data_IF_770219869781
#
_entry.id   IF_770219869781
#
_cell.length_a   1.000
_cell.length_b   1.000
_cell.length_c   1.000
_cell.angle_alpha   90.00
_cell.angle_beta   90.00
_cell.angle_gamma   90.00
#
_symmetry.space_group_name_H-M   'P 1'
#
loop_
_entity.id
_entity.type
_entity.pdbx_description
1 polymer ?
#
# COMPACT_ATOMS: atom_id res chain seq x y z
N UNK A 1 -114.43 -33.54 -21.10
CA UNK A 1 -113.61 -32.83 -20.19
C UNK A 1 -112.21 -33.09 -20.60
N UNK A 2 -111.48 -32.42 -21.50
CA UNK A 2 -110.48 -32.69 -21.41
C UNK A 2 -109.48 -32.20 -20.96
N UNK A 3 -108.37 -33.19 -20.23
CA UNK A 3 -107.22 -32.02 -19.29
C UNK A 3 -106.04 -31.99 -19.87
N UNK A 4 -105.88 -30.97 -20.44
CA UNK A 4 -104.35 -30.41 -20.92
C UNK A 4 -103.03 -30.39 -20.16
N UNK A 5 -102.46 -31.68 -20.11
CA UNK A 5 -101.67 -31.53 -19.32
C UNK A 5 -100.51 -30.50 -19.29
N UNK A 6 -99.81 -30.05 -17.99
CA UNK A 6 -99.01 -28.83 -18.28
C UNK A 6 -98.03 -28.78 -18.84
N UNK A 7 -97.22 -30.14 -19.60
CA UNK A 7 -96.53 -30.52 -19.97
C UNK A 7 -96.80 -29.95 -21.45
N UNK A 8 -97.90 -29.90 -22.16
CA UNK A 8 -98.08 -29.63 -23.82
C UNK A 8 -98.20 -28.31 -23.97
N UNK A 9 -98.54 -27.36 -23.33
CA UNK A 9 -98.51 -26.46 -22.69
C UNK A 9 -97.29 -25.21 -23.28
N UNK A 10 -96.34 -25.43 -22.37
CA UNK A 10 -94.88 -25.51 -22.50
C UNK A 10 -94.02 -26.05 -23.86
N UNK A 11 -94.78 -26.83 -24.54
CA UNK A 11 -94.06 -27.23 -25.52
C UNK A 11 -93.99 -26.38 -26.82
N UNK A 12 -95.48 -25.84 -26.59
CA UNK A 12 -95.76 -25.19 -27.43
C UNK A 12 -95.29 -23.54 -27.96
N UNK A 13 -94.68 -23.26 -26.62
CA UNK A 13 -94.47 -21.68 -26.76
C UNK A 13 -92.62 -21.81 -25.73
N UNK A 14 -91.99 -21.94 -26.33
CA UNK A 14 -90.74 -22.23 -25.96
C UNK A 14 -89.65 -20.94 -25.49
N UNK A 15 -90.36 -19.57 -25.16
CA UNK A 15 -90.30 -18.31 -24.84
C UNK A 15 -90.92 -18.62 -23.67
N UNK A 16 -91.35 -19.61 -23.02
CA UNK A 16 -91.41 -19.38 -21.29
C UNK A 16 -90.83 -20.54 -20.91
N UNK A 17 -90.01 -21.60 -21.28
CA UNK A 17 -89.21 -22.38 -20.85
C UNK A 17 -87.91 -21.29 -20.90
N UNK A 18 -87.31 -20.65 -21.49
CA UNK A 18 -86.26 -19.91 -21.43
C UNK A 18 -86.62 -18.17 -20.48
N UNK A 19 -87.47 -18.15 -20.12
CA UNK A 19 -88.16 -17.26 -19.26
C UNK A 19 -88.00 -17.23 -18.01
N UNK A 20 -88.51 -18.70 -17.52
CA UNK A 20 -88.09 -19.67 -16.07
C UNK A 20 -87.14 -20.07 -16.43
N UNK A 21 -86.01 -20.66 -17.74
CA UNK A 21 -84.83 -20.32 -16.88
C UNK A 21 -83.83 -19.60 -16.67
N UNK A 22 -84.38 -17.89 -17.35
CA UNK A 22 -83.75 -17.20 -16.82
C UNK A 22 -84.04 -16.41 -15.29
N UNK A 23 -85.49 -16.74 -15.11
CA UNK A 23 -85.60 -16.44 -13.52
C UNK A 23 -85.29 -17.50 -12.38
N UNK A 24 -84.78 -18.91 -12.87
CA UNK A 24 -84.00 -19.55 -11.77
C UNK A 24 -82.37 -19.30 -11.67
N UNK A 25 -82.21 -18.87 -13.12
CA UNK A 25 -80.48 -18.53 -13.31
C UNK A 25 -80.62 -17.20 -12.15
N UNK A 26 -81.23 -16.34 -12.55
CA UNK A 26 -81.50 -14.93 -11.75
C UNK A 26 -81.61 -15.12 -9.92
N UNK A 27 -82.22 -15.80 -9.80
CA UNK A 27 -82.89 -16.47 -8.48
C UNK A 27 -81.41 -17.43 -7.85
N UNK A 28 -80.95 -18.15 -8.57
CA UNK A 28 -79.66 -18.86 -7.94
C UNK A 28 -78.72 -17.75 -8.07
N UNK A 29 -78.03 -17.04 -8.84
CA UNK A 29 -77.00 -15.91 -8.76
C UNK A 29 -77.46 -15.20 -7.43
N UNK A 30 -79.16 -14.57 -7.48
CA UNK A 30 -79.25 -14.02 -6.63
C UNK A 30 -78.87 -14.42 -4.80
N UNK A 31 -79.19 -15.40 -4.85
CA UNK A 31 -79.06 -16.57 -3.62
C UNK A 31 -77.54 -16.35 -3.17
N UNK A 32 -76.65 -16.76 -4.40
CA UNK A 32 -75.34 -16.85 -4.39
C UNK A 32 -74.89 -15.48 -4.15
N UNK A 33 -75.12 -14.61 -4.77
CA UNK A 33 -74.70 -13.02 -4.17
C UNK A 33 -75.47 -12.86 -2.50
N UNK A 34 -76.21 -13.24 -1.84
CA UNK A 34 -76.49 -12.91 -0.42
C UNK A 34 -75.54 -14.07 0.45
N UNK A 35 -75.53 -14.60 -0.26
CA UNK A 35 -74.71 -16.12 0.67
C UNK A 35 -73.01 -15.31 0.56
N UNK A 36 -72.42 -14.72 -0.60
CA UNK A 36 -71.42 -14.45 -0.31
C UNK A 36 -71.17 -12.79 0.27
N UNK A 37 -71.31 -12.20 1.04
CA UNK A 37 -71.98 -11.20 1.56
C UNK A 37 -71.71 -11.92 3.07
N UNK A 38 -72.06 -13.03 3.79
CA UNK A 38 -71.81 -13.48 5.28
C UNK A 38 -70.19 -14.15 5.67
N UNK A 39 -69.86 -14.57 4.13
CA UNK A 39 -67.85 -15.25 4.33
C UNK A 39 -67.35 -13.91 3.98
N UNK A 40 -67.09 -12.93 4.80
CA UNK A 40 -66.17 -12.29 5.10
C UNK A 40 -64.75 -13.31 6.16
N UNK A 41 -63.77 -14.00 5.80
CA UNK A 41 -62.92 -14.33 6.39
C UNK A 41 -62.67 -13.28 7.82
N UNK A 42 -63.30 -13.89 9.09
CA UNK A 42 -62.70 -13.64 10.08
C UNK A 42 -61.06 -13.67 10.15
N UNK A 43 -59.90 -13.17 9.46
CA UNK A 43 -58.70 -13.15 10.03
C UNK A 43 -58.61 -13.40 11.49
N UNK A 44 -58.97 -14.18 12.22
CA UNK A 44 -58.29 -14.91 13.19
C UNK A 44 -56.62 -14.43 13.30
N UNK A 45 -56.26 -13.25 13.44
CA UNK A 45 -54.99 -13.17 13.59
C UNK A 45 -54.37 -14.43 14.15
N UNK A 46 -53.75 -15.64 13.45
CA UNK A 46 -53.17 -16.67 13.94
C UNK A 46 -52.01 -15.59 14.65
N UNK A 47 -51.86 -16.12 16.01
CA UNK A 47 -51.07 -15.89 17.29
C UNK A 47 -49.96 -16.37 16.27
N UNK A 48 -48.73 -15.98 15.60
CA UNK A 48 -47.49 -17.29 14.74
C UNK A 48 -46.84 -17.01 15.97
N UNK A 49 -46.60 -18.33 16.61
CA UNK A 49 -45.64 -18.56 17.55
C UNK A 49 -44.22 -17.90 17.27
N UNK A 50 -43.90 -16.57 18.47
CA UNK A 50 -42.88 -16.30 17.70
C UNK A 50 -41.79 -17.57 17.84
N UNK A 51 -40.76 -17.08 17.34
CA UNK A 51 -39.47 -17.75 17.03
C UNK A 51 -38.26 -18.04 18.12
N UNK A 52 -38.07 -19.38 18.41
CA UNK A 52 -37.02 -19.36 19.40
C UNK A 52 -35.62 -19.27 19.15
N UNK A 53 -35.01 -18.44 19.32
CA UNK A 53 -33.49 -18.25 19.10
C UNK A 53 -32.82 -17.93 20.24
N UNK A 54 -31.41 -19.00 20.16
CA UNK A 54 -30.57 -18.56 21.24
C UNK A 54 -29.46 -17.49 20.67
N UNK A 55 -29.14 -16.87 21.62
CA UNK A 55 -27.92 -15.30 21.32
C UNK A 55 -26.74 -15.82 22.26
N UNK A 56 -26.00 -14.84 21.80
CA UNK A 56 -24.83 -14.80 22.86
C UNK A 56 -24.33 -13.62 22.89
N UNK A 57 -23.26 -12.85 23.93
CA UNK A 57 -23.02 -11.78 23.84
C UNK A 57 -21.62 -11.93 23.55
N UNK A 58 -21.20 -11.08 22.78
CA UNK A 58 -19.56 -10.75 22.02
C UNK A 58 -19.20 -9.80 22.64
N UNK A 59 -17.94 -9.47 22.84
CA UNK A 59 -17.51 -8.09 23.28
C UNK A 59 -16.14 -7.96 22.24
N UNK A 60 -16.09 -6.64 21.77
CA UNK A 60 -15.19 -6.44 20.81
C UNK A 60 -13.59 -6.38 21.46
N UNK A 61 -12.36 -6.98 20.68
CA UNK A 61 -11.72 -6.77 20.93
C UNK A 61 -10.53 -6.20 20.28
N UNK A 62 -9.38 -5.85 20.62
CA UNK A 62 -8.54 -5.44 19.75
C UNK A 62 -8.01 -6.57 18.71
N UNK A 63 -7.70 -5.62 17.45
CA UNK A 63 -7.44 -6.78 16.23
C UNK A 63 -6.59 -5.87 15.32
N UNK A 64 -5.49 -6.59 14.81
CA UNK A 64 -5.17 -5.70 13.24
C UNK A 64 -5.05 -6.78 11.87
N UNK A 65 -5.38 -5.66 11.15
CA UNK A 65 -5.53 -6.21 10.10
C UNK A 65 -3.89 -6.59 9.53
N UNK A 66 -3.38 -8.21 8.73
CA UNK A 66 -2.33 -8.05 8.23
C UNK A 66 -2.33 -8.29 6.49
N UNK A 67 -1.20 -7.40 6.26
CA UNK A 67 -1.13 -7.18 4.16
C UNK A 67 -0.21 -7.99 4.98
N UNK A 68 -0.30 -8.66 3.46
CA UNK A 68 1.17 -9.41 2.73
C UNK A 68 1.75 -9.21 1.24
N UNK A 69 2.79 -8.59 1.27
CA UNK A 69 3.19 -8.20 0.65
C UNK A 69 4.51 -8.70 0.16
N UNK A 70 5.08 -8.90 -1.59
CA UNK A 70 6.16 -10.05 -1.84
C UNK A 70 7.12 -8.75 -2.59
N UNK A 71 8.44 -8.15 -2.11
CA UNK A 71 9.33 -7.82 -2.69
C UNK A 71 10.77 -8.33 -2.85
N UNK A 72 11.97 -7.83 -2.91
CA UNK A 72 12.86 -7.79 -3.08
C UNK A 72 13.74 -7.12 -2.57
N UNK A 73 14.97 -8.08 -2.28
CA UNK A 73 16.22 -7.43 -1.78
C UNK A 73 16.76 -6.40 -2.38
N UNK A 74 17.45 -5.04 -1.79
CA UNK A 74 18.10 -4.44 -2.96
C UNK A 74 19.45 -3.72 -1.78
N UNK A 75 20.75 -3.27 -2.19
CA UNK A 75 21.31 -2.75 -1.44
C UNK A 75 21.00 -1.42 -0.86
N UNK A 76 21.72 -0.94 0.25
CA UNK A 76 21.35 0.37 1.10
C UNK A 76 21.47 1.59 0.21
N UNK A 77 23.16 0.95 -0.68
CA UNK A 77 23.40 2.41 -1.40
C UNK A 77 23.57 1.85 -2.99
N UNK A 78 23.08 2.32 -3.77
CA UNK A 78 24.48 1.41 -4.88
C UNK A 78 24.86 3.59 -5.67
N UNK A 79 25.83 3.09 -5.92
CA UNK A 79 26.57 4.38 -6.92
C UNK A 79 27.56 3.95 -7.72
N UNK A 80 26.98 4.36 -9.10
CA UNK A 80 28.00 4.18 -10.38
C UNK A 80 28.80 5.23 -10.10
N UNK A 81 30.09 4.65 -10.30
CA UNK A 81 31.02 5.93 -10.05
C UNK A 81 31.81 6.34 -11.87
N UNK A 82 31.38 7.20 -11.90
CA UNK A 82 32.19 7.68 -13.69
C UNK A 82 33.66 8.02 -13.18
N UNK A 83 34.34 7.77 -14.58
CA UNK A 83 35.74 9.42 -14.47
C UNK A 83 35.07 10.75 -14.55
N UNK A 84 35.60 11.50 -13.92
CA UNK A 84 35.80 12.97 -13.93
C UNK A 84 36.86 13.84 -14.71
N UNK A 85 37.75 13.19 -14.89
CA UNK A 85 38.65 13.44 -16.10
C UNK A 85 38.73 12.80 -17.15
N UNK A 86 38.88 12.70 -18.18
CA UNK A 86 39.68 12.28 -19.23
C UNK A 86 41.43 12.07 -19.37
N UNK A 87 41.66 10.35 -19.36
CA UNK A 87 43.01 9.95 -19.40
C UNK A 87 42.92 8.36 -19.56
N UNK A 88 44.10 7.79 -19.84
CA UNK A 88 44.36 6.87 -19.77
C UNK A 88 44.66 5.90 -17.86
N UNK A 89 43.62 4.68 -17.79
CA UNK A 89 44.09 4.18 -16.75
C UNK A 89 45.50 3.34 -16.57
N UNK A 90 46.27 4.45 -15.50
CA UNK A 90 47.05 3.26 -14.65
C UNK A 90 47.18 2.23 -14.55
N UNK A 91 46.67 2.18 -13.43
CA UNK A 91 46.21 1.37 -12.47
C UNK A 91 44.96 0.98 -11.98
N UNK A 92 44.27 -0.26 -11.34
CA UNK A 92 43.35 -0.52 -10.49
C UNK A 92 43.73 -0.91 -9.43
N UNK A 93 43.35 0.03 -8.85
CA UNK A 93 43.55 -0.72 -6.92
C UNK A 93 43.10 -1.17 -6.10
N UNK A 94 41.57 -1.72 -6.61
CA UNK A 94 40.86 -2.38 -6.27
C UNK A 94 40.04 -4.00 -7.24
N UNK A 95 39.88 -4.95 -6.84
CA UNK A 95 39.03 -6.36 -7.42
C UNK A 95 37.83 -6.05 -6.87
N UNK A 96 36.94 -6.70 -8.33
CA UNK A 96 35.75 -6.98 -8.47
C UNK A 96 35.12 -8.01 -7.21
N UNK A 97 34.40 -7.91 -5.99
CA UNK A 97 33.96 -8.08 -4.94
C UNK A 97 34.42 -7.56 -4.10
N UNK A 98 35.66 -6.87 -3.83
CA UNK A 98 36.36 -6.24 -3.03
C UNK A 98 35.52 -5.24 -1.78
N UNK A 99 35.77 -5.25 -1.03
CA UNK A 99 35.21 -4.41 -0.04
C UNK A 99 36.26 -3.25 0.07
N UNK A 100 35.83 -1.96 0.05
CA UNK A 100 36.20 -0.50 0.32
C UNK A 100 35.27 0.37 1.45
N UNK A 101 36.78 1.17 1.55
CA UNK A 101 36.74 2.22 2.56
C UNK A 101 36.12 3.51 1.84
N UNK A 102 35.16 4.53 2.70
CA UNK A 102 34.80 5.38 1.60
C UNK A 102 36.18 6.07 1.78
N UNK A 103 36.46 7.39 0.85
CA UNK A 103 37.89 7.38 0.29
C UNK A 103 38.69 6.64 -0.57
N UNK A 104 39.02 5.42 -0.43
CA UNK A 104 39.63 4.33 -0.93
C UNK A 104 40.06 4.51 -2.41
N UNK A 105 41.20 4.64 -2.99
CA UNK A 105 41.35 4.84 -4.37
C UNK A 105 40.80 3.89 -4.81
N UNK A 106 39.96 3.35 -6.25
CA UNK A 106 39.60 2.67 -6.82
C UNK A 106 40.25 2.29 -8.14
N UNK A 107 40.28 3.22 -9.00
CA UNK A 107 41.33 3.44 -10.06
C UNK A 107 42.10 4.68 -10.06
N UNK A 108 43.30 4.59 -10.59
CA UNK A 108 44.34 5.79 -11.17
C UNK A 108 44.17 6.18 -12.36
N UNK A 109 44.29 7.31 -13.03
CA UNK A 109 43.99 7.94 -14.19
C UNK A 109 45.10 8.54 -14.42
N UNK A 110 45.75 8.35 -15.38
CA UNK A 110 47.33 9.03 -15.92
C UNK A 110 47.09 10.81 -15.74
N UNK A 111 47.93 11.12 -14.83
CA UNK A 111 48.12 12.58 -14.36
C UNK A 111 48.51 13.31 -15.57
N UNK A 112 49.31 13.25 -16.82
CA UNK A 112 49.52 13.80 -17.67
C UNK A 112 50.86 14.92 -17.13
N UNK A 113 50.12 16.10 -17.51
CA UNK A 113 51.13 17.54 -17.34
C UNK A 113 50.26 17.92 -16.16
N UNK A 114 49.15 17.89 -15.56
CA UNK A 114 48.20 18.07 -14.78
C UNK A 114 49.29 18.60 -13.70
N UNK A 115 50.30 18.03 -13.16
CA UNK A 115 51.19 18.19 -12.14
C UNK A 115 52.06 19.53 -12.39
N UNK A 116 52.25 19.52 -13.62
CA UNK A 116 53.08 20.86 -14.11
C UNK A 116 52.07 22.07 -14.34
N UNK A 117 50.90 21.48 -14.76
CA UNK A 117 50.28 22.63 -14.64
C UNK A 117 50.01 23.22 -13.19
N UNK A 118 49.38 22.23 -11.89
CA UNK A 118 49.33 23.10 -11.04
C UNK A 118 50.55 23.75 -10.13
N UNK A 119 51.63 23.24 -10.62
CA UNK A 119 53.06 23.66 -10.07
C UNK A 119 53.04 25.64 -11.11
N UNK A 120 52.60 25.61 -11.96
CA UNK A 120 52.57 27.07 -12.97
C UNK A 120 51.49 27.63 -12.25
N UNK A 121 50.46 27.17 -11.72
CA UNK A 121 49.57 27.94 -11.76
C UNK A 121 49.75 28.48 -9.71
N UNK A 122 50.23 27.69 -9.25
CA UNK A 122 50.88 28.14 -7.80
C UNK A 122 52.43 29.02 -7.59
N UNK A 123 53.48 29.11 -8.66
CA UNK A 123 54.17 30.41 -9.26
C UNK A 123 53.52 31.09 -9.65
N UNK A 124 52.10 31.72 -10.18
CA UNK A 124 51.71 32.11 -10.87
C UNK A 124 50.87 33.35 -9.47
N UNK A 125 50.24 32.43 -8.80
CA UNK A 125 49.46 32.61 -7.40
C UNK A 125 50.29 33.67 -6.44
N UNK A 126 51.64 32.82 -6.65
CA UNK A 126 52.72 33.66 -5.80
C UNK A 126 53.31 35.27 -6.07
N UNK A 127 52.75 35.30 -7.63
CA UNK A 127 53.36 36.93 -8.17
C UNK A 127 52.41 37.45 -7.83
N UNK A 128 51.31 37.57 -7.71
CA UNK A 128 50.21 38.12 -7.93
C UNK A 128 49.44 38.30 -6.40
N UNK A 129 50.08 37.34 -5.62
CA UNK A 129 50.00 37.68 -4.16
C UNK A 129 51.43 38.86 -3.81
N UNK A 130 52.55 38.79 -4.15
CA UNK A 130 53.02 40.03 -3.81
C UNK A 130 52.83 41.30 -4.35
N UNK A 131 51.81 41.36 -6.07
CA UNK A 131 51.64 42.66 -6.25
C UNK A 131 50.54 43.10 -5.64
N UNK A 132 49.63 42.38 -5.24
CA UNK A 132 48.10 42.55 -4.32
C UNK A 132 49.07 43.53 -2.64
N UNK A 133 49.81 42.81 -2.51
CA UNK A 133 50.47 43.35 -1.41
C UNK A 133 51.03 44.76 -1.18
N UNK A 134 51.81 44.93 -2.37
CA UNK A 134 52.21 46.15 -3.07
C UNK A 134 51.36 47.23 -3.40
N UNK A 135 50.38 46.92 -4.47
CA UNK A 135 49.73 47.74 -4.46
C UNK A 135 48.58 47.87 -3.05
N UNK A 136 48.33 47.18 -2.06
CA UNK A 136 47.48 47.25 -0.92
C UNK A 136 48.35 48.40 0.17
N UNK A 137 49.97 48.46 0.17
CA UNK A 137 50.55 49.30 0.96
C UNK A 137 51.00 50.36 0.26
N UNK A 138 50.80 50.75 -0.81
CA UNK A 138 50.89 51.92 -2.25
C UNK A 138 49.55 52.85 -1.71
N UNK A 139 48.80 52.14 -1.80
CA UNK A 139 47.15 52.54 -1.79
C UNK A 139 46.94 53.51 0.25
N UNK A 140 47.68 52.70 1.10
CA UNK A 140 47.36 52.81 2.33
C UNK A 140 48.21 54.01 2.54
N UNK A 141 49.10 54.47 1.75
CA UNK A 141 50.44 55.58 1.48
C UNK A 141 49.34 56.30 1.01
N UNK A 142 48.30 56.54 0.33
CA UNK A 142 48.04 57.72 -0.74
C UNK A 142 49.13 57.49 -1.99
N UNK A 143 49.69 56.39 -2.05
CA UNK A 143 50.70 57.18 -3.25
C UNK A 143 49.95 55.81 -4.51
N UNK A 144 48.80 55.59 -4.19
CA UNK A 144 48.19 54.47 -5.78
C UNK A 144 46.25 54.60 -5.88
N UNK A 145 45.98 54.87 -6.56
CA UNK A 145 44.89 54.94 -6.89
C UNK A 145 43.80 53.63 -6.90
N UNK A 146 42.59 53.70 -6.40
CA UNK A 146 41.70 52.93 -6.53
C UNK A 146 41.92 51.96 -7.78
N UNK A 147 41.86 52.28 -8.65
CA UNK A 147 41.44 51.26 -9.91
C UNK A 147 42.96 50.02 -9.73
N UNK A 148 44.16 51.19 -9.50
CA UNK A 148 45.16 50.02 -9.41
C UNK A 148 45.04 48.85 -8.39
N UNK A 149 44.91 49.51 -7.11
CA UNK A 149 44.35 48.78 -6.29
C UNK A 149 43.28 47.31 -6.39
N UNK A 150 42.36 47.76 -6.95
CA UNK A 150 41.89 46.71 -7.56
C UNK A 150 41.64 45.70 -8.64
N UNK A 151 42.76 46.00 -9.33
CA UNK A 151 43.27 45.54 -10.74
C UNK A 151 43.88 44.53 -10.13
N UNK A 152 44.94 45.00 -8.94
CA UNK A 152 45.68 43.78 -8.61
C UNK A 152 44.83 42.87 -7.82
N UNK A 153 44.05 43.05 -6.85
CA UNK A 153 43.26 42.61 -6.06
C UNK A 153 41.92 41.45 -7.22
N UNK A 154 41.85 41.61 -7.97
CA UNK A 154 40.94 41.01 -9.42
C UNK A 154 42.47 39.69 -9.83
N UNK A 155 43.05 40.56 -9.97
CA UNK A 155 44.92 39.29 -10.32
C UNK A 155 44.94 38.38 -9.51
N UNK A 156 44.76 38.61 -7.95
CA UNK A 156 45.15 37.50 -6.97
C UNK A 156 43.47 36.49 -7.00
N UNK A 157 42.85 37.44 -7.21
CA UNK A 157 41.69 36.38 -7.40
C UNK A 157 41.33 35.29 -8.44
N UNK A 158 42.07 35.51 -9.59
CA UNK A 158 42.05 34.86 -10.72
C UNK A 158 43.14 33.67 -10.61
N UNK A 159 44.38 34.22 -10.19
CA UNK A 159 45.30 33.50 -9.80
C UNK A 159 44.59 32.46 -8.73
N UNK A 160 44.33 32.60 -7.95
CA UNK A 160 43.33 31.71 -6.86
C UNK A 160 42.52 30.96 -7.16
N UNK A 161 41.78 31.06 -7.97
CA UNK A 161 40.68 30.70 -8.93
C UNK A 161 41.71 28.86 -10.26
N UNK A 162 42.70 29.68 -10.69
CA UNK A 162 43.74 28.89 -11.37
C UNK A 162 44.11 27.35 -11.02
N UNK A 163 44.89 27.94 -9.48
CA UNK A 163 45.30 26.75 -8.61
C UNK A 163 44.08 25.94 -8.26
N UNK A 164 42.84 26.74 -7.50
CA UNK A 164 41.78 25.42 -7.42
C UNK A 164 41.49 24.85 -8.34
N UNK A 165 41.24 25.30 -9.65
CA UNK A 165 41.25 24.42 -10.54
C UNK A 165 42.05 23.52 -11.09
N UNK A 166 43.08 23.58 -11.20
CA UNK A 166 44.61 22.91 -11.21
C UNK A 166 44.92 21.77 -10.34
N UNK A 167 44.29 21.75 -8.95
CA UNK A 167 44.15 21.35 -7.94
C UNK A 167 42.69 20.11 -7.96
N UNK A 168 41.68 20.46 -8.56
CA UNK A 168 40.66 19.67 -8.50
C UNK A 168 40.71 18.86 -9.89
N UNK A 169 41.52 18.97 -11.12
CA UNK A 169 42.13 18.29 -11.84
C UNK A 169 42.88 17.14 -11.82
N UNK A 170 43.65 17.81 -10.98
CA UNK A 170 44.77 16.55 -10.32
C UNK A 170 44.06 15.64 -9.32
N UNK A 171 43.22 16.11 -8.50
CA UNK A 171 42.11 15.29 -7.79
C UNK A 171 41.59 14.54 -8.24
N UNK A 172 40.82 14.70 -9.69
CA UNK A 172 40.08 13.97 -10.21
C UNK A 172 40.48 12.65 -10.89
N UNK A 173 41.95 12.37 -11.09
CA UNK A 173 42.57 11.68 -11.48
C UNK A 173 42.65 10.37 -10.81
N UNK A 174 42.11 10.55 -9.16
CA UNK A 174 42.03 9.33 -8.59
C UNK A 174 40.38 9.25 -8.37
N UNK A 175 39.95 8.33 -8.93
CA UNK A 175 38.37 7.57 -8.85
C UNK A 175 38.64 6.86 -7.60
N UNK A 176 37.04 7.32 -6.31
CA UNK A 176 37.41 7.00 -4.98
C UNK A 176 36.18 6.17 -4.79
N UNK A 177 36.01 5.73 -3.82
CA UNK A 177 34.58 4.79 -3.36
C UNK A 177 34.02 6.47 -2.31
N UNK A 178 32.41 6.71 -3.18
CA UNK A 178 32.29 7.96 -2.15
C UNK A 178 31.85 7.66 -0.68
N UNK A 179 31.74 5.99 -0.63
CA UNK A 179 31.23 5.38 0.94
C UNK A 179 31.27 4.09 1.32
N UNK A 180 31.71 3.28 2.12
CA UNK A 180 32.18 2.48 2.36
C UNK A 180 31.15 1.00 1.65
N UNK A 181 31.83 0.13 0.84
CA UNK A 181 30.87 -0.62 -0.01
C UNK A 181 31.97 -1.61 -0.71
N UNK A 182 31.01 -2.43 -1.48
CA UNK A 182 31.53 -3.50 -1.97
C UNK A 182 31.42 -3.12 -3.26
N UNK A 183 33.08 -3.31 -4.42
CA UNK A 183 32.84 -3.17 -5.45
C UNK A 183 32.32 -4.22 -6.35
N UNK A 184 31.09 -4.03 -7.23
CA UNK A 184 30.14 -5.27 -7.64
C UNK A 184 30.99 -5.54 -9.08
N UNK A 185 30.84 -4.18 -10.00
CA UNK A 185 31.29 -4.10 -11.25
C UNK A 185 32.48 -3.11 -11.52
N UNK A 186 33.71 -3.86 -12.11
CA UNK A 186 34.62 -2.96 -12.56
C UNK A 186 34.27 -2.56 -14.34
N UNK A 187 34.53 -1.77 -14.70
CA UNK A 187 34.18 -1.38 -16.05
C UNK A 187 35.22 -1.11 -17.24
N UNK A 188 35.87 -1.49 -16.75
CA UNK A 188 37.37 -0.64 -16.78
C UNK A 188 38.76 -1.71 -16.47
N UNK A 189 39.61 -1.51 -17.78
CA UNK A 189 40.71 -2.40 -17.49
C UNK A 189 41.94 -1.26 -17.14
N UNK A 190 43.46 -1.57 -16.49
CA UNK A 190 44.34 -1.55 -16.57
C UNK A 190 44.46 -0.84 -18.22
N UNK A 191 45.26 0.15 -18.75
CA UNK A 191 45.18 0.67 -20.36
C UNK A 191 44.40 1.22 -20.92
N UNK A 192 42.70 0.98 -20.49
CA UNK A 192 42.05 1.89 -21.26
C UNK A 192 42.05 3.22 -20.72
N UNK A 193 41.41 3.73 -22.18
CA UNK A 193 41.13 5.19 -21.68
C UNK A 193 39.87 5.66 -21.90
N UNK A 194 39.67 6.38 -20.99
CA UNK A 194 38.52 6.95 -20.57
C UNK A 194 38.25 8.33 -21.10
N UNK A 195 36.68 8.68 -21.22
CA UNK A 195 36.12 10.29 -21.18
C UNK A 195 35.37 10.44 -19.91
N UNK A 196 35.15 11.60 -19.72
CA UNK A 196 34.67 12.54 -18.78
C UNK A 196 32.69 11.58 -18.68
N UNK A 197 32.34 10.73 -17.34
CA UNK A 197 31.14 10.73 -17.47
C UNK A 197 31.25 9.06 -17.83
N UNK A 198 32.56 8.29 -17.65
CA UNK A 198 32.85 7.13 -18.74
C UNK A 198 32.23 6.21 -17.43
N UNK A 199 31.52 5.20 -17.25
CA UNK A 199 31.56 4.52 -15.95
C UNK A 199 32.82 3.39 -15.66
N UNK A 200 33.00 4.03 -14.19
CA UNK A 200 34.51 2.84 -14.09
C UNK A 200 34.15 2.07 -13.14
N UNK A 201 33.14 2.05 -11.62
CA UNK A 201 32.76 0.90 -10.98
C UNK A 201 31.42 1.10 -10.56
N UNK A 202 30.67 0.25 -10.07
CA UNK A 202 30.10 0.13 -9.66
C UNK A 202 29.75 -0.08 -8.39
N UNK A 203 29.70 0.26 -6.93
CA UNK A 203 29.65 0.32 -5.65
C UNK A 203 27.81 0.16 -5.01
N UNK A 204 28.35 -1.16 -4.13
CA UNK A 204 27.28 -1.78 -3.31
C UNK A 204 27.22 -1.23 -1.69
N UNK A 205 26.57 -0.79 -0.89
CA UNK A 205 26.01 -0.63 0.57
C UNK A 205 25.47 -2.03 0.74
N UNK A 206 26.42 -2.94 1.52
CA UNK A 206 25.29 -4.01 2.06
C UNK A 206 25.24 -3.89 3.68
N UNK A 207 25.82 -2.84 4.28
CA UNK A 207 25.27 -2.57 5.65
C UNK A 207 24.20 -2.57 6.35
N UNK A 208 23.48 -2.41 5.49
CA UNK A 208 21.59 -2.32 5.50
C UNK A 208 21.40 -3.48 4.19
N UNK A 209 20.01 -4.10 4.24
CA UNK A 209 19.16 -4.36 3.03
C UNK A 209 18.16 -3.38 3.04
N UNK A 210 17.45 -3.34 1.96
CA UNK A 210 16.29 -2.66 2.24
C UNK A 210 15.45 -4.08 1.05
N UNK A 211 13.80 -3.92 1.41
CA UNK A 211 13.22 -5.09 0.20
C UNK A 211 12.18 -3.54 0.26
N UNK A 212 12.34 -3.89 -1.58
CA UNK A 212 11.53 -2.86 -1.96
C UNK A 212 10.12 -4.04 -2.27
N UNK A 213 9.57 -3.45 -2.32
CA UNK A 213 7.46 -3.46 -2.43
C UNK A 213 6.72 -3.07 -2.63
N UNK A 214 5.77 -3.44 -3.10
CA UNK A 214 4.64 -2.92 -3.65
C UNK A 214 3.38 -2.71 -2.92
N UNK A 215 2.58 -1.44 -2.69
CA UNK A 215 1.43 -2.01 -1.53
C UNK A 215 0.44 -1.50 -2.67
N UNK A 216 -0.94 -1.79 -2.18
CA UNK A 216 -2.02 -1.60 -3.07
C UNK A 216 -2.76 -0.35 -2.32
N UNK A 217 -3.19 0.65 -3.15
CA UNK A 217 -3.99 1.76 -2.90
C UNK A 217 -4.66 1.89 -1.92
N UNK A 218 -5.62 0.67 -2.01
CA UNK A 218 -6.32 0.70 -0.71
C UNK A 218 -5.76 0.14 0.91
N UNK A 219 -4.48 -0.29 1.01
CA UNK A 219 -3.93 -0.06 2.15
C UNK A 219 -2.64 1.51 2.29
N UNK A 220 -2.36 2.06 1.13
CA UNK A 220 -1.10 3.23 1.78
C UNK A 220 -1.71 3.91 2.98
N UNK A 221 -3.04 4.20 3.10
CA UNK A 221 -3.51 5.11 4.19
C UNK A 221 -2.80 4.47 5.36
N UNK A 222 -2.95 3.80 5.33
CA UNK A 222 -2.80 2.81 6.71
C UNK A 222 -1.59 2.35 6.98
N UNK A 223 -0.65 2.92 5.86
CA UNK A 223 1.13 2.51 6.09
C UNK A 223 1.42 3.62 7.25
N UNK A 224 2.48 3.62 8.11
CA UNK A 224 3.36 4.74 8.99
C UNK A 224 4.84 3.95 8.65
N UNK A 225 5.69 5.09 8.59
CA UNK A 225 6.94 5.25 8.37
C UNK A 225 7.50 4.68 9.99
N UNK A 226 8.59 4.02 9.86
CA UNK A 226 9.14 3.22 11.47
C UNK A 226 8.53 1.79 11.55
N UNK A 227 7.23 2.35 11.07
CA UNK A 227 5.88 0.80 10.92
C UNK A 227 7.11 -0.35 11.14
N UNK A 228 6.95 -1.95 12.56
CA UNK A 228 7.49 -2.85 12.33
C UNK A 228 7.40 -3.69 11.00
N UNK A 229 7.87 -4.54 10.20
CA UNK A 229 7.33 -5.24 9.49
C UNK A 229 7.90 -6.91 9.86
N UNK A 230 7.41 -8.09 9.57
CA UNK A 230 7.49 -9.04 9.77
C UNK A 230 8.24 -9.39 7.99
N UNK A 231 9.73 -10.07 7.80
CA UNK A 231 9.94 -10.18 6.43
C UNK A 231 10.35 -11.88 6.69
N UNK A 232 10.09 -12.69 5.88
CA UNK A 232 10.15 -14.37 5.21
C UNK A 232 10.97 -14.29 4.26
N UNK A 233 12.10 -14.63 4.25
CA UNK A 233 13.04 -15.15 2.95
C UNK A 233 12.57 -16.08 2.59
N UNK A 234 13.24 -16.32 1.23
CA UNK A 234 12.71 -17.88 -0.14
C UNK A 234 13.04 -19.46 0.76
N UNK A 235 14.69 -19.05 1.83
CA UNK A 235 14.85 -19.88 2.24
C UNK A 235 14.52 -20.37 4.02
N UNK A 236 13.16 -19.86 3.84
CA UNK A 236 12.51 -19.93 5.11
C UNK A 236 12.98 -19.18 6.81
N UNK A 237 14.80 -18.32 6.65
CA UNK A 237 14.88 -17.40 7.76
C UNK A 237 13.86 -16.31 7.47
N UNK A 238 13.44 -15.91 8.58
CA UNK A 238 12.42 -14.71 9.42
C UNK A 238 13.65 -13.45 10.03
N UNK A 239 13.17 -12.50 9.62
CA UNK A 239 13.31 -11.65 10.31
C UNK A 239 12.92 -9.94 10.79
N UNK A 240 12.83 -9.03 11.54
CA UNK A 240 11.73 -7.81 11.62
C UNK A 240 12.83 -6.95 10.90
N UNK A 241 12.19 -6.25 10.28
CA UNK A 241 12.69 -4.36 9.52
C UNK A 241 11.86 -3.78 10.11
N UNK A 242 11.73 -2.67 9.40
CA UNK A 242 11.13 -1.03 9.58
C UNK A 242 10.55 -0.72 8.48
N UNK A 243 9.42 -0.12 8.27
CA UNK A 243 9.18 0.82 6.90
C UNK A 243 9.89 2.01 6.96
N UNK A 244 11.25 2.49 5.82
CA UNK A 244 11.82 3.55 5.57
C UNK A 244 11.39 4.71 4.76
N UNK A 245 10.68 3.89 3.84
CA UNK A 245 10.03 5.21 3.21
C UNK A 245 8.74 4.81 2.16
N UNK A 246 7.55 5.64 2.36
CA UNK A 246 6.45 5.33 1.15
C UNK A 246 6.53 6.17 -0.05
N UNK A 247 6.40 5.74 -1.08
CA UNK A 247 6.21 6.67 -1.71
C UNK A 247 4.66 7.67 -1.99
N UNK A 248 4.63 8.43 -2.79
CA UNK A 248 3.60 9.71 -2.53
C UNK A 248 2.85 9.00 -3.90
N UNK A 249 3.89 8.84 -4.65
CA UNK A 249 3.42 8.69 -6.36
C UNK A 249 3.53 7.03 -6.71
N UNK A 250 1.80 6.78 -6.92
CA UNK A 250 1.94 5.14 -7.70
C UNK A 250 1.85 4.78 -8.99
N UNK A 251 2.28 3.99 -8.69
CA UNK A 251 2.58 3.27 -9.94
C UNK A 251 1.45 3.15 -11.36
N UNK A 252 1.02 3.91 -12.30
CA UNK A 252 -0.19 3.82 -12.85
C UNK A 252 -0.01 2.35 -13.48
N UNK A 253 0.52 1.54 -13.76
CA UNK A 253 0.81 0.15 -14.38
C UNK A 253 0.31 -0.61 -13.56
N UNK A 254 0.30 -0.51 -12.39
CA UNK A 254 -0.45 -1.47 -10.83
C UNK A 254 -0.97 -1.15 -9.81
N UNK A 255 -1.41 0.51 -9.96
CA UNK A 255 -2.29 1.08 -8.81
C UNK A 255 -1.59 0.72 -7.88
N UNK A 256 -0.66 0.23 -8.03
CA UNK A 256 0.48 0.44 -6.46
C UNK A 256 1.76 1.45 -6.22
N UNK A 257 2.15 1.65 -4.88
CA UNK A 257 2.61 2.30 -4.61
C UNK A 257 4.15 1.91 -3.77
N UNK A 258 5.15 2.35 -4.21
CA UNK A 258 6.27 1.41 -4.18
C UNK A 258 6.88 1.63 -2.49
N UNK A 259 6.90 1.14 -1.59
CA UNK A 259 7.82 1.32 0.05
C UNK A 259 8.68 0.79 0.06
N UNK A 260 10.02 0.97 0.93
CA UNK A 260 10.95 0.26 0.98
C UNK A 260 10.60 0.25 2.74
N UNK A 261 11.21 -1.41 2.78
CA UNK A 261 11.39 -1.88 4.50
C UNK A 261 13.28 -2.21 4.76
N UNK A 262 13.66 -1.67 5.48
CA UNK A 262 15.03 -1.70 6.21
C UNK A 262 14.83 -2.45 7.21
N UNK A 263 16.57 -3.58 6.69
CA UNK A 263 16.53 -4.55 7.55
C UNK A 263 17.73 -4.54 8.18
N UNK A 264 18.53 -4.52 9.44
CA UNK A 264 20.04 -4.76 9.83
C UNK A 264 20.49 -6.48 8.72
N UNK A 265 21.79 -6.18 8.21
CA UNK A 265 22.30 -7.00 7.79
C UNK A 265 23.71 -7.45 8.35
N UNK A 266 23.70 -7.84 9.35
CA UNK A 266 24.93 -8.03 10.10
C UNK A 266 25.67 -9.11 9.27
N UNK A 267 27.41 -9.06 9.34
CA UNK A 267 28.19 -9.37 8.23
C UNK A 267 27.97 -10.11 7.30
N UNK A 268 26.67 -8.69 6.72
CA UNK A 268 26.42 -8.63 4.95
C UNK A 268 26.19 -10.35 4.58
N UNK A 269 25.23 -11.06 5.01
CA UNK A 269 24.83 -12.52 4.60
C UNK A 269 23.83 -11.99 3.40
N UNK A 270 22.86 -11.26 3.86
CA UNK A 270 21.59 -11.04 2.83
C UNK A 270 22.31 -10.64 1.42
N UNK A 271 22.06 -11.25 0.59
CA UNK A 271 22.75 -10.35 -0.69
C UNK A 271 21.27 -9.71 -1.53
N UNK A 272 21.41 -9.07 -2.24
CA UNK A 272 20.43 -8.40 -3.44
C UNK A 272 19.76 -9.07 -4.61
N UNK A 273 18.75 -8.67 -4.64
CA UNK A 273 17.76 -9.78 -5.67
C UNK A 273 17.13 -10.46 -5.12
N UNK A 274 17.54 -10.84 -3.78
CA UNK A 274 16.72 -12.10 -3.20
C UNK A 274 14.75 -11.57 -2.68
N UNK A 275 14.08 -12.46 -2.78
CA UNK A 275 12.79 -12.73 -3.00
C UNK A 275 12.43 -12.87 -2.01
N UNK A 276 11.49 -11.70 -1.02
CA UNK A 276 10.68 -12.05 0.39
C UNK A 276 9.47 -11.55 0.13
N UNK A 277 8.90 -12.18 1.43
CA UNK A 277 7.39 -11.81 1.85
C UNK A 277 7.78 -10.68 2.97
N UNK A 278 6.63 -9.52 2.95
CA UNK A 278 6.82 -8.76 4.25
C UNK A 278 4.96 -8.78 4.69
N UNK A 279 4.92 -9.24 5.75
CA UNK A 279 3.75 -8.91 6.65
C UNK A 279 4.02 -7.72 7.54
N UNK A 280 3.09 -6.93 7.44
CA UNK A 280 2.84 -5.69 7.81
C UNK A 280 1.21 -5.65 8.40
N UNK A 281 1.25 -5.55 9.72
CA UNK A 281 0.00 -4.85 10.36
C UNK A 281 -0.37 -3.65 10.25
N UNK A 282 -1.23 -3.82 9.89
CA UNK A 282 -2.49 -2.50 9.52
C UNK A 282 -2.78 -1.86 11.02
N UNK A 283 -3.17 -0.41 11.61
CA UNK A 283 -3.61 -0.27 12.98
C UNK A 283 -4.67 -0.79 13.34
N UNK A 284 -4.82 -0.86 14.52
CA UNK A 284 -5.29 -1.75 15.62
C UNK A 284 -6.70 -1.01 15.36
N UNK A 285 -7.70 -1.91 15.22
CA UNK A 285 -9.35 -1.69 15.05
C UNK A 285 -10.46 -2.84 16.15
N UNK A 286 -11.30 -2.31 16.83
CA UNK A 286 -12.05 -2.78 17.49
C UNK A 286 -12.64 -3.98 16.87
N UNK A 287 -12.69 -5.38 16.95
CA UNK A 287 -13.61 -5.94 15.87
C UNK A 287 -14.43 -7.29 17.23
N UNK A 288 -14.90 -7.96 16.44
CA UNK A 288 -15.76 -8.95 16.84
C UNK A 288 -15.34 -10.32 16.15
N UNK A 289 -14.65 -11.48 16.99
CA UNK A 289 -14.54 -12.44 16.36
C UNK A 289 -15.50 -13.50 16.50
N UNK A 290 -16.07 -14.43 15.58
CA UNK A 290 -16.84 -14.96 15.78
C UNK A 290 -17.07 -16.40 14.43
N UNK A 291 -18.17 -17.08 14.63
CA UNK A 291 -17.86 -18.49 13.71
C UNK A 291 -18.28 -17.78 12.02
N UNK A 292 -17.71 -18.37 11.01
CA UNK A 292 -18.34 -18.41 10.05
C UNK A 292 -20.09 -18.55 10.48
N UNK A 293 -20.43 -19.40 10.74
CA UNK A 293 -22.03 -20.38 10.93
C UNK A 293 -22.95 -19.07 11.25
N UNK A 294 -22.11 -18.12 12.14
CA UNK A 294 -22.77 -16.81 12.62
C UNK A 294 -23.32 -16.18 11.55
N UNK A 295 -22.51 -15.83 10.46
CA UNK A 295 -23.17 -15.08 9.14
C UNK A 295 -24.31 -14.92 8.32
N UNK A 296 -25.06 -14.26 8.16
CA UNK A 296 -26.26 -14.44 7.20
C UNK A 296 -26.08 -13.01 6.25
N UNK A 297 -27.14 -13.01 5.10
CA UNK A 297 -27.41 -12.35 3.48
C UNK A 297 -28.95 -11.91 4.48
N UNK A 298 -28.83 -10.79 3.62
CA UNK A 298 -30.11 -9.87 3.91
C UNK A 298 -30.63 -10.30 2.39
N UNK A 299 -31.94 -9.82 2.17
CA UNK A 299 -32.78 -9.89 0.75
C UNK A 299 -31.89 -9.61 -0.51
N UNK A 300 -31.17 -8.56 0.00
CA UNK A 300 -30.28 -8.13 -1.13
C UNK A 300 -28.88 -8.69 -1.19
N UNK A 301 -28.94 -9.81 -0.49
CA UNK A 301 -27.58 -10.25 -0.58
C UNK A 301 -26.21 -9.61 0.12
N UNK A 302 -26.25 -8.73 1.00
CA UNK A 302 -24.91 -8.25 1.90
C UNK A 302 -25.27 -9.14 3.11
N UNK A 303 -23.94 -9.18 3.17
CA UNK A 303 -23.33 -10.03 4.05
C UNK A 303 -23.29 -9.21 5.58
N UNK A 304 -24.10 -9.71 6.79
CA UNK A 304 -23.97 -9.09 7.87
C UNK A 304 -24.28 -10.44 9.06
N UNK A 305 -24.78 -10.10 10.16
CA UNK A 305 -25.11 -10.43 11.17
C UNK A 305 -26.77 -10.53 11.48
N UNK A 306 -26.95 -11.46 12.25
CA UNK A 306 -28.56 -11.26 13.13
C UNK A 306 -28.27 -11.01 14.52
N UNK A 307 -28.43 -9.91 15.29
CA UNK A 307 -28.30 -9.77 16.55
C UNK A 307 -29.47 -9.02 16.76
N UNK A 308 -29.74 -8.71 18.21
CA UNK A 308 -30.82 -9.44 19.24
C UNK A 308 -30.60 -7.95 19.48
N UNK A 309 -31.88 -6.75 19.53
CA UNK A 309 -32.17 -5.72 20.63
C UNK A 309 -33.47 -5.57 20.80
N UNK A 310 -33.61 -5.48 22.12
CA UNK A 310 -34.95 -5.47 22.92
C UNK A 310 -35.86 -6.89 22.26
N UNK A 311 -34.98 -7.72 22.16
CA UNK A 311 -36.33 -9.44 22.00
C UNK A 311 -36.95 -8.90 20.39
N UNK A 312 -36.08 -7.87 19.59
CA UNK A 312 -35.82 -7.81 18.02
C UNK A 312 -35.24 -8.28 16.89
N UNK A 313 -35.07 -9.21 16.50
CA UNK A 313 -34.27 -9.39 15.54
C UNK A 313 -34.00 -7.88 14.72
N UNK A 314 -32.69 -8.20 14.70
CA UNK A 314 -31.61 -6.85 13.79
C UNK A 314 -30.49 -7.00 12.96
N UNK A 315 -30.75 -7.10 11.61
CA UNK A 315 -29.25 -7.48 10.80
C UNK A 315 -28.74 -6.27 10.76
N UNK A 316 -27.07 -6.65 10.92
CA UNK A 316 -26.31 -5.49 10.79
C UNK A 316 -25.15 -5.64 10.07
N UNK A 317 -24.85 -4.92 8.83
CA UNK A 317 -24.29 -5.24 8.21
C UNK A 317 -22.69 -5.18 8.76
N UNK A 318 -21.78 -5.96 8.12
CA UNK A 318 -20.03 -6.21 8.49
C UNK A 318 -19.66 -5.94 7.92
N UNK A 319 -18.11 -5.77 8.35
CA UNK A 319 -16.76 -5.16 7.39
C UNK A 319 -16.11 -6.85 7.82
N UNK A 320 -15.08 -7.87 7.09
CA UNK A 320 -14.74 -8.42 7.38
C UNK A 320 -13.17 -7.34 7.47
N UNK A 321 -12.43 -7.95 8.91
CA UNK A 321 -11.06 -7.44 9.02
C UNK A 321 -10.22 -8.75 8.65
N UNK A 322 -10.52 -9.91 9.43
CA UNK A 322 -9.41 -11.08 8.83
C UNK A 322 -10.44 -12.46 8.93
N UNK A 323 -10.05 -13.13 8.28
CA UNK A 323 -10.46 -14.80 8.51
C UNK A 323 -9.02 -15.18 9.32
N UNK A 324 -9.48 -16.07 10.46
CA UNK A 324 -8.62 -17.05 10.91
C UNK A 324 -9.06 -18.77 10.98
N UNK A 325 -8.67 -19.77 10.75
CA UNK A 325 -8.79 -20.74 11.25
C UNK A 325 -9.87 -21.13 11.77
N UNK A 326 -10.08 -20.59 13.05
CA UNK A 326 -10.61 -20.63 14.64
C UNK A 326 -12.06 -19.73 14.31
N UNK A 327 -12.05 -19.02 13.36
CA UNK A 327 -13.28 -17.37 12.96
C UNK A 327 -12.99 -16.39 12.02
N UNK A 328 -13.94 -15.40 12.12
CA UNK A 328 -13.62 -14.31 11.64
C UNK A 328 -13.64 -13.35 12.49
N UNK A 329 -13.17 -12.18 11.96
CA UNK A 329 -12.99 -10.90 12.72
C UNK A 329 -13.94 -10.17 11.95
N UNK A 330 -14.66 -9.55 12.72
CA UNK A 330 -15.86 -8.63 11.82
C UNK A 330 -16.05 -6.92 12.60
N UNK A 331 -16.16 -6.19 11.83
CA UNK A 331 -16.40 -4.73 12.56
C UNK A 331 -17.79 -4.32 12.20
N UNK A 332 -18.28 -2.83 12.26
CA UNK A 332 -19.45 -2.60 12.51
C UNK A 332 -20.83 -2.87 13.34
N UNK A 333 -20.11 -3.68 14.46
CA UNK A 333 -20.94 -4.51 15.19
C UNK A 333 -21.17 -3.88 17.04
N UNK A 334 -20.62 -2.64 16.85
CA UNK A 334 -20.03 -1.83 18.61
C UNK A 334 -18.77 -2.37 19.42
N UNK A 335 -19.17 -2.07 20.59
CA UNK A 335 -17.95 -2.69 21.32
C UNK A 335 -18.77 -3.52 22.10
N UNK A 336 -20.27 -3.89 22.35
CA UNK A 336 -20.53 -5.20 23.12
C UNK A 336 -22.07 -5.60 21.70
N UNK A 337 -22.53 -6.54 21.59
CA UNK A 337 -23.67 -6.88 20.90
C UNK A 337 -24.02 -8.84 21.05
N UNK A 338 -25.26 -8.20 21.31
CA UNK A 338 -25.69 -9.99 21.22
C UNK A 338 -26.13 -10.63 19.77
N UNK A 339 -25.39 -12.13 19.75
CA UNK A 339 -25.64 -12.30 18.08
C UNK A 339 -25.97 -13.39 18.37
N UNK A 340 -27.63 -13.93 17.47
CA UNK A 340 -28.38 -14.80 16.99
C UNK A 340 -27.10 -16.05 16.92
N UNK A 341 -26.79 -16.98 17.45
CA UNK A 341 -26.46 -18.11 17.36
C UNK A 341 -26.98 -19.23 16.81
N UNK A 342 -27.94 -19.34 17.03
CA UNK A 342 -29.09 -21.16 16.61
C UNK A 342 -30.53 -20.07 16.23
N UNK A 343 -30.83 -20.45 15.24
CA UNK A 343 -32.32 -19.83 15.05
C UNK A 343 -32.32 -18.76 13.31
N UNK A 344 -31.11 -18.28 13.25
CA UNK A 344 -31.22 -17.18 12.75
C UNK A 344 -31.54 -17.40 11.02
N UNK A 345 -32.02 -18.91 10.33
CA UNK A 345 -32.18 -18.84 8.99
C UNK A 345 -33.82 -18.80 9.13
N UNK A 346 -34.94 -18.67 10.31
CA UNK A 346 -36.01 -19.08 10.46
C UNK A 346 -36.69 -17.90 10.70
N UNK A 347 -35.67 -16.14 10.85
CA UNK A 347 -36.14 -15.14 11.83
C UNK A 347 -35.74 -14.29 10.52
N UNK A 348 -35.99 -12.74 10.25
CA UNK A 348 -35.72 -11.85 9.51
C UNK A 348 -35.61 -10.73 10.35
N UNK A 349 -35.11 -9.73 9.67
CA UNK A 349 -34.87 -8.17 10.06
C UNK A 349 -36.07 -7.82 10.36
N UNK A 350 -35.84 -7.46 12.19
CA UNK A 350 -37.71 -7.16 12.42
C UNK A 350 -38.49 -7.87 13.11
N UNK A 351 -38.22 -8.95 12.85
CA UNK A 351 -38.96 -10.36 13.99
C UNK A 351 -39.12 -9.80 15.23
N UNK A 352 -40.01 -10.32 16.10
CA UNK A 352 -40.13 -10.71 17.26
C UNK A 352 -39.70 -11.83 18.04
N UNK A 353 -38.88 -12.32 19.04
CA UNK A 353 -38.42 -13.61 19.18
C UNK A 353 -38.24 -13.57 20.68
N UNK A 354 -38.12 -15.16 20.88
CA UNK A 354 -38.12 -15.56 21.86
C UNK A 354 -36.88 -16.12 22.60
N UNK A 355 -35.88 -14.96 22.83
CA UNK A 355 -34.41 -15.08 23.07
C UNK A 355 -34.25 -16.07 24.21
N UNK A 356 -33.22 -16.92 23.92
CA UNK A 356 -32.60 -17.84 25.51
C UNK A 356 -30.95 -17.39 24.93
N UNK A 357 -30.60 -17.26 26.20
CA UNK A 357 -29.25 -16.85 26.10
C UNK A 357 -28.44 -18.27 26.46
N UNK A 358 -27.54 -18.68 25.40
CA UNK A 358 -26.36 -19.66 25.69
C UNK A 358 -25.13 -19.32 26.37
N UNK A 359 -24.92 -19.99 27.76
CA UNK A 359 -23.96 -19.58 28.34
C UNK A 359 -22.82 -20.61 27.68
N UNK A 360 -21.52 -19.57 26.92
CA UNK A 360 -20.19 -20.26 26.31
C UNK A 360 -19.87 -21.47 27.30
#
# INVERSE_FOLDING_TARGET
>A
MASISPLRFLAVRPYLVSLILVLLLSLWLGVGMLKAQDTAPHQESEDIPLAKVQFTSFVAESTHKTIELYGRTAPNKKARLGAEIAGKIVQLKVNKGESVKQGQVIALIDKGDLESQLQRAEALLKVKEKEYKAAQSLKSKGLQGEVAFTTAQAGLVEAKAMVSNAQIALRNTSVKAPFTGVVDHLFIETGDFVGVGDPVATLLDFSKIVIEADVSERHIQALELNQQASVRFINGDQTMGAVRYISRVSSPATNTFPIEIELANPGQKIPAGVSAEVKLNLQDQLAIKITPAMLALDEMGNLGVKTLVANQVKFVPIKLVKAEQDGVWLTGLGEQVDIITTGQGFVRDGDSVIAIEQNR
#
